data_IF_289780230111
#
_entry.id   IF_289780230111
#
_cell.length_a   1.000
_cell.length_b   1.000
_cell.length_c   1.000
_cell.angle_alpha   90.00
_cell.angle_beta   90.00
_cell.angle_gamma   90.00
#
_symmetry.space_group_name_H-M   'P 1'
#
loop_
_entity.id
_entity.type
_entity.pdbx_description
1 polymer ?
#
# COMPACT_ATOMS: atom_id res chain seq x y z
N UNK A 1 15.22 38.84 -43.25
CA UNK A 1 15.18 38.30 -42.34
C UNK A 1 13.14 38.88 -41.85
N UNK A 2 12.71 37.49 -41.76
CA UNK A 2 11.09 37.58 -40.83
C UNK A 2 11.42 36.90 -39.76
N UNK A 3 10.88 38.06 -38.85
CA UNK A 3 11.37 37.49 -37.24
C UNK A 3 9.41 36.75 -37.25
N UNK A 4 9.74 35.88 -36.40
CA UNK A 4 8.61 34.65 -35.77
C UNK A 4 8.57 35.20 -34.99
N UNK A 5 6.99 35.39 -34.43
CA UNK A 5 6.61 35.41 -33.39
C UNK A 5 6.89 33.68 -32.45
N UNK A 6 6.83 34.08 -31.19
CA UNK A 6 6.56 33.09 -30.11
C UNK A 6 4.83 33.05 -29.85
N UNK A 7 4.77 31.52 -30.20
CA UNK A 7 3.50 31.12 -29.78
C UNK A 7 3.01 30.98 -28.27
N UNK A 8 2.22 31.83 -27.75
CA UNK A 8 1.45 31.57 -26.64
C UNK A 8 1.66 29.95 -26.59
N UNK A 9 2.11 29.62 -24.69
CA UNK A 9 1.88 27.90 -24.38
C UNK A 9 0.48 27.93 -24.13
N UNK A 10 0.71 26.81 -24.31
CA UNK A 10 0.02 25.46 -24.14
C UNK A 10 -0.83 25.72 -22.69
N UNK A 11 -2.21 26.12 -21.92
CA UNK A 11 -2.54 26.09 -21.30
C UNK A 11 -1.86 24.30 -20.50
N UNK A 12 -1.00 23.87 -19.57
CA UNK A 12 -1.52 22.64 -18.91
C UNK A 12 -2.46 22.46 -18.30
N UNK A 13 -3.45 21.58 -19.20
CA UNK A 13 -4.64 21.28 -18.22
C UNK A 13 -4.60 20.50 -16.84
N UNK A 14 -5.21 21.59 -15.94
CA UNK A 14 -5.22 20.73 -14.89
C UNK A 14 -5.90 19.57 -14.61
N UNK A 15 -5.00 18.33 -14.35
CA UNK A 15 -5.41 17.06 -14.15
C UNK A 15 -6.32 17.54 -13.55
N UNK A 16 -7.80 16.75 -13.70
CA UNK A 16 -9.07 16.74 -12.60
C UNK A 16 -8.84 15.76 -11.90
N UNK A 17 -9.62 16.48 -10.70
CA UNK A 17 -8.73 14.67 -9.54
C UNK A 17 -9.72 13.88 -10.17
N UNK A 18 -8.54 13.14 -9.94
CA UNK A 18 -9.17 11.49 -10.35
C UNK A 18 -10.76 11.36 -9.27
N UNK A 19 -11.42 11.37 -9.14
CA UNK A 19 -12.53 11.24 -8.48
C UNK A 19 -12.76 9.98 -8.26
N UNK A 20 -12.28 9.27 -6.75
CA UNK A 20 -11.80 7.94 -5.92
C UNK A 20 -13.09 8.09 -5.91
N UNK A 21 -13.48 6.47 -7.05
CA UNK A 21 -14.55 6.03 -7.05
C UNK A 21 -15.43 5.64 -5.75
N UNK A 22 -16.01 6.27 -4.49
CA UNK A 22 -16.22 6.05 -3.20
C UNK A 22 -16.89 4.22 -3.23
N UNK A 23 -16.92 3.45 -4.14
CA UNK A 23 -17.60 2.29 -4.02
C UNK A 23 -16.62 1.45 -4.74
N UNK A 24 -15.22 1.16 -4.84
CA UNK A 24 -14.65 0.31 -4.99
C UNK A 24 -14.13 -0.54 -3.76
N UNK A 25 -15.01 -1.79 -3.93
CA UNK A 25 -15.09 -2.62 -2.47
C UNK A 25 -13.60 -3.47 -2.56
N UNK A 26 -12.89 -3.53 -3.74
CA UNK A 26 -11.51 -3.45 -3.99
C UNK A 26 -10.71 -3.44 -4.63
N UNK A 27 -9.24 -3.62 -4.14
CA UNK A 27 -8.50 -2.74 -4.46
C UNK A 27 -7.96 -3.49 -5.89
N UNK A 28 -7.46 -2.42 -6.81
CA UNK A 28 -7.14 -2.23 -7.91
C UNK A 28 -5.71 -3.29 -8.50
N UNK A 29 -5.19 -3.50 -6.92
CA UNK A 29 -3.57 -3.70 -6.82
C UNK A 29 -3.49 -4.84 -7.09
N UNK A 30 -4.85 -5.81 -6.34
CA UNK A 30 -4.72 -7.35 -6.23
C UNK A 30 -5.84 -8.00 -7.45
N UNK A 31 -6.58 -6.69 -8.29
CA UNK A 31 -7.41 -7.84 -8.95
C UNK A 31 -7.36 -8.61 -9.92
N UNK A 32 -5.70 -9.12 -10.46
CA UNK A 32 -5.51 -10.17 -10.77
C UNK A 32 -5.33 -11.66 -9.96
N UNK A 33 -5.19 -11.28 -9.14
CA UNK A 33 -4.36 -12.35 -8.01
C UNK A 33 -6.27 -13.13 -7.10
N UNK A 34 -7.24 -11.84 -7.36
CA UNK A 34 -8.48 -11.92 -6.81
C UNK A 34 -9.15 -12.92 -8.14
N UNK A 35 -9.08 -12.50 -9.57
CA UNK A 35 -9.93 -13.28 -10.40
C UNK A 35 -8.92 -14.91 -10.56
N UNK A 36 -7.72 -14.68 -10.21
CA UNK A 36 -6.98 -15.98 -10.64
C UNK A 36 -7.47 -17.07 -9.39
N UNK A 37 -7.57 -16.41 -8.41
CA UNK A 37 -7.56 -17.23 -6.99
C UNK A 37 -9.55 -17.84 -7.29
N UNK A 38 -10.25 -16.87 -7.48
CA UNK A 38 -11.48 -16.90 -7.45
C UNK A 38 -11.67 -18.28 -8.78
N UNK A 39 -10.83 -18.12 -9.71
CA UNK A 39 -11.26 -19.00 -11.09
C UNK A 39 -10.79 -20.11 -10.41
N UNK A 40 -9.80 -20.20 -9.93
CA UNK A 40 -9.14 -21.87 -9.06
C UNK A 40 -10.21 -22.58 -8.05
N UNK A 41 -10.43 -21.43 -6.73
CA UNK A 41 -11.08 -21.51 -6.35
C UNK A 41 -12.28 -22.38 -6.44
N UNK A 42 -13.15 -21.45 -7.64
CA UNK A 42 -14.74 -21.73 -8.14
C UNK A 42 -14.23 -23.38 -8.32
N UNK A 43 -13.10 -23.41 -9.39
CA UNK A 43 -13.24 -24.81 -9.83
C UNK A 43 -12.96 -26.15 -9.02
N UNK A 44 -12.26 -25.72 -7.60
CA UNK A 44 -12.33 -26.85 -6.39
C UNK A 44 -13.40 -26.72 -6.19
N UNK A 45 -13.95 -25.87 -5.75
CA UNK A 45 -15.43 -25.98 -4.83
C UNK A 45 -16.26 -26.85 -6.09
N UNK A 46 -16.71 -26.81 -6.94
CA UNK A 46 -17.19 -27.90 -7.93
C UNK A 46 -17.26 -29.11 -8.31
N UNK A 47 -15.54 -29.40 -7.92
CA UNK A 47 -14.89 -30.30 -7.99
C UNK A 47 -15.41 -31.11 -6.85
N UNK A 48 -15.00 -30.65 -5.75
CA UNK A 48 -15.17 -31.35 -4.37
C UNK A 48 -16.69 -31.34 -3.77
N UNK A 49 -17.96 -30.16 -4.55
CA UNK A 49 -19.15 -29.97 -4.22
C UNK A 49 -19.57 -31.51 -5.16
N UNK A 50 -19.27 -31.60 -6.36
CA UNK A 50 -19.88 -33.21 -7.23
C UNK A 50 -19.13 -34.12 -6.55
N UNK A 51 -18.11 -34.31 -5.65
CA UNK A 51 -17.19 -35.47 -5.11
C UNK A 51 -18.07 -35.93 -4.02
N UNK A 52 -18.58 -34.91 -3.08
CA UNK A 52 -18.92 -34.76 -1.86
C UNK A 52 -20.81 -35.43 -2.38
N UNK A 53 -21.31 -34.73 -3.04
CA UNK A 53 -22.92 -35.82 -3.67
C UNK A 53 -22.30 -37.15 -4.28
N UNK A 54 -21.39 -37.53 -4.78
CA UNK A 54 -21.14 -38.98 -5.30
C UNK A 54 -20.52 -39.73 -4.55
N UNK A 55 -20.02 -39.28 -3.44
CA UNK A 55 -18.92 -40.62 -3.02
C UNK A 55 -18.66 -40.45 -1.32
N UNK A 56 -18.92 -39.36 -0.90
CA UNK A 56 -18.95 -39.23 0.77
C UNK A 56 -19.55 -37.68 1.25
N UNK A 57 -20.24 -37.80 2.42
CA UNK A 57 -20.80 -36.54 2.93
C UNK A 57 -19.43 -35.69 3.57
N UNK A 58 -18.72 -36.56 4.06
CA UNK A 58 -17.26 -36.06 4.57
C UNK A 58 -17.05 -34.78 3.97
N UNK A 59 -16.74 -35.05 2.62
CA UNK A 59 -15.89 -34.14 1.70
C UNK A 59 -17.01 -32.64 1.63
N UNK A 60 -18.34 -32.25 2.13
CA UNK A 60 -18.79 -31.01 2.38
C UNK A 60 -17.57 -30.14 2.99
N UNK A 61 -17.14 -31.00 3.96
CA UNK A 61 -15.93 -29.83 4.96
C UNK A 61 -15.32 -29.15 4.14
N UNK A 62 -14.20 -30.15 2.86
CA UNK A 62 -13.51 -29.35 1.89
C UNK A 62 -14.00 -28.00 1.38
N UNK A 63 -15.24 -28.55 0.95
CA UNK A 63 -15.85 -27.45 0.00
C UNK A 63 -16.21 -25.82 1.07
N UNK A 64 -16.55 -26.44 2.00
CA UNK A 64 -16.59 -25.35 3.71
C UNK A 64 -15.27 -24.39 3.77
N UNK A 65 -14.10 -25.56 3.55
CA UNK A 65 -12.78 -25.12 3.86
C UNK A 65 -12.81 -23.96 2.74
N UNK A 66 -12.72 -24.39 1.63
CA UNK A 66 -12.18 -23.88 0.19
C UNK A 66 -13.34 -22.51 0.16
N UNK A 67 -14.79 -22.37 0.53
CA UNK A 67 -15.45 -21.43 0.69
C UNK A 67 -14.86 -20.49 1.69
N UNK A 68 -14.20 -20.61 2.62
CA UNK A 68 -13.76 -20.05 4.09
C UNK A 68 -12.14 -19.03 3.58
N UNK A 69 -11.69 -20.00 2.58
CA UNK A 69 -10.07 -19.68 1.96
C UNK A 69 -10.44 -18.24 0.78
N UNK A 70 -12.16 -18.58 0.03
CA UNK A 70 -11.91 -17.71 -0.82
C UNK A 70 -12.70 -16.13 -0.32
N UNK A 71 -13.55 -16.53 0.86
CA UNK A 71 -13.84 -15.14 1.94
C UNK A 71 -12.80 -14.37 2.17
N UNK A 72 -11.73 -15.67 2.84
CA UNK A 72 -10.38 -14.64 3.14
C UNK A 72 -9.77 -13.87 2.25
N UNK A 73 -9.96 -14.32 1.14
CA UNK A 73 -8.96 -14.01 -0.24
C UNK A 73 -9.48 -12.61 -0.57
N UNK A 74 -10.73 -12.79 -0.90
CA UNK A 74 -12.14 -11.22 -1.02
C UNK A 74 -11.88 -10.36 -0.06
N UNK A 75 -11.50 -10.39 1.44
CA UNK A 75 -11.52 -9.80 2.56
C UNK A 75 -10.38 -9.20 2.47
N UNK A 76 -8.99 -10.24 2.35
CA UNK A 76 -8.02 -9.50 1.78
C UNK A 76 -7.64 -8.54 1.31
N UNK A 77 -8.30 -8.66 -0.50
CA UNK A 77 -8.14 -7.23 -1.10
C UNK A 77 -9.00 -6.32 -0.96
N UNK A 78 -9.30 -6.23 -0.26
CA UNK A 78 -10.97 -5.25 0.60
C UNK A 78 -9.75 -3.62 0.41
N UNK A 79 -10.76 -2.49 0.14
CA UNK A 79 -9.87 -1.04 -0.25
C UNK A 79 -11.35 -0.38 0.41
N UNK A 80 -11.82 -0.36 1.97
CA UNK A 80 -12.77 0.04 2.21
C UNK A 80 -12.22 1.83 2.37
N UNK A 81 -13.29 3.24 2.15
CA UNK A 81 -12.97 4.44 2.19
C UNK A 81 -12.28 5.01 3.61
N UNK A 82 -11.16 5.40 3.82
CA UNK A 82 -10.55 6.51 4.72
C UNK A 82 -10.76 7.66 4.38
N UNK A 83 -12.27 8.37 5.48
CA UNK A 83 -11.40 9.64 5.10
C UNK A 83 -10.52 9.98 5.97
N UNK A 84 -9.79 10.92 5.32
CA UNK A 84 -8.78 12.11 6.33
C UNK A 84 -9.55 12.73 6.97
N UNK A 85 -9.71 12.67 8.22
CA UNK A 85 -9.81 13.96 9.71
C UNK A 85 -8.99 15.28 9.08
N UNK A 86 -10.24 16.63 8.92
CA UNK A 86 -10.05 17.75 8.61
C UNK A 86 -9.10 18.11 9.74
N UNK A 87 -8.30 19.34 8.97
CA UNK A 87 -7.01 19.86 9.22
C UNK A 87 -6.04 19.86 9.25
N UNK A 88 -5.25 21.12 9.30
CA UNK A 88 -3.50 21.10 8.58
C UNK A 88 -2.53 20.87 9.63
N UNK A 89 -1.34 20.06 8.76
CA UNK A 89 -0.34 19.69 9.81
C UNK A 89 -0.71 18.36 10.77
N UNK A 90 -1.77 17.94 9.78
CA UNK A 90 -2.13 16.19 10.44
C UNK A 90 -1.83 14.90 9.99
N UNK A 91 -1.13 14.43 10.13
CA UNK A 91 -0.47 12.94 9.80
C UNK A 91 -1.21 11.94 10.04
N UNK A 92 -2.04 11.24 9.10
CA UNK A 92 -2.52 10.11 9.39
C UNK A 92 -1.51 8.42 9.06
N UNK A 93 -2.25 7.25 9.94
CA UNK A 93 -1.10 6.53 9.73
C UNK A 93 -1.27 5.71 7.97
N UNK A 94 -0.33 5.68 7.56
CA UNK A 94 -0.50 5.01 6.06
C UNK A 94 -0.54 3.89 5.58
N UNK A 95 -1.17 3.25 7.12
CA UNK A 95 -1.48 1.43 6.99
C UNK A 95 -2.51 1.63 7.72
N UNK A 96 -3.57 0.26 7.38
CA UNK A 96 -4.32 0.06 9.20
C UNK A 96 -2.85 -0.97 9.53
N UNK A 97 -3.20 -0.95 11.05
CA UNK A 97 -2.45 -2.00 11.87
C UNK A 97 -2.03 -2.17 12.92
N UNK A 98 -1.08 -2.01 13.51
CA UNK A 98 -1.06 -1.59 15.33
C UNK A 98 1.28 -1.12 14.59
N UNK A 99 1.24 0.02 15.86
CA UNK A 99 2.46 0.46 16.40
C UNK A 99 3.15 -0.72 16.46
N UNK A 100 4.09 -1.11 16.35
CA UNK A 100 5.12 -1.87 16.92
C UNK A 100 6.44 -1.66 17.12
N UNK A 101 6.66 -0.23 16.99
CA UNK A 101 8.09 0.40 17.21
C UNK A 101 7.72 1.80 17.20
N UNK A 102 8.55 2.59 17.44
CA UNK A 102 8.78 4.47 17.86
C UNK A 102 10.06 4.15 18.17
N UNK A 103 10.97 4.64 16.92
CA UNK A 103 12.61 4.72 17.10
C UNK A 103 13.29 5.99 16.26
N UNK A 104 14.24 6.70 17.43
CA UNK A 104 14.72 7.80 16.68
C UNK A 104 15.52 7.37 15.83
N UNK A 105 15.47 9.05 14.71
CA UNK A 105 16.47 8.37 13.29
C UNK A 105 17.59 9.86 13.52
N UNK A 106 18.81 9.40 12.97
CA UNK A 106 19.67 9.86 12.19
C UNK A 106 19.82 10.61 11.35
N UNK A 107 20.77 11.87 10.80
CA UNK A 107 21.10 12.32 9.43
C UNK A 107 20.95 11.01 8.30
N UNK A 108 21.26 9.89 8.72
CA UNK A 108 22.37 8.80 7.69
C UNK A 108 20.88 8.28 6.87
N UNK A 109 19.78 8.36 8.33
CA UNK A 109 18.25 7.45 7.86
C UNK A 109 17.94 8.05 5.90
N UNK A 110 17.13 7.17 5.58
CA UNK A 110 16.33 7.41 4.18
C UNK A 110 15.90 8.82 4.14
N UNK A 111 15.37 10.00 5.35
CA UNK A 111 14.79 10.71 6.16
C UNK A 111 15.54 11.62 5.57
N UNK A 112 17.14 11.83 5.87
CA UNK A 112 18.26 12.82 5.45
C UNK A 112 18.25 14.01 6.60
N UNK A 113 17.59 13.52 7.82
CA UNK A 113 17.69 14.81 9.13
C UNK A 113 17.27 13.84 10.18
N UNK A 114 17.83 14.45 11.37
CA UNK A 114 16.92 13.61 12.30
C UNK A 114 15.28 14.04 12.15
N UNK A 115 14.81 13.14 13.11
CA UNK A 115 13.37 12.75 12.99
C UNK A 115 13.39 11.20 13.96
N UNK A 116 12.13 10.97 13.60
CA UNK A 116 11.28 9.69 14.36
C UNK A 116 10.62 8.32 13.04
N UNK A 117 10.79 7.47 13.68
CA UNK A 117 10.17 6.12 12.72
C UNK A 117 9.39 5.49 13.43
N UNK A 118 8.17 5.47 12.86
CA UNK A 118 7.00 5.11 13.52
C UNK A 118 6.51 3.58 12.44
N UNK A 119 6.84 2.47 12.83
CA UNK A 119 6.47 0.81 12.71
C UNK A 119 5.03 0.60 12.72
N UNK A 120 4.28 0.07 11.41
CA UNK A 120 3.02 -0.63 11.45
C UNK A 120 3.20 -1.93 11.48
N UNK A 121 3.35 -2.67 12.05
CA UNK A 121 2.65 -3.80 11.66
C UNK A 121 1.18 -4.67 11.37
N UNK A 122 1.06 -5.05 10.01
CA UNK A 122 -0.10 -5.32 9.00
C UNK A 122 -0.51 -7.16 9.32
N UNK A 123 -0.91 -7.68 9.96
CA UNK A 123 -1.49 -9.03 10.03
C UNK A 123 -2.20 -9.11 8.70
N UNK A 124 -2.31 -10.89 8.16
CA UNK A 124 -3.19 -11.08 7.06
C UNK A 124 -4.79 -10.77 7.28
N UNK A 125 -5.10 -10.03 8.15
CA UNK A 125 -6.74 -10.23 8.25
C UNK A 125 -6.94 -8.31 8.14
N UNK A 126 -5.62 -7.47 8.65
CA UNK A 126 -5.44 -6.06 8.28
C UNK A 126 -5.76 -5.92 6.66
N UNK A 127 -5.93 -5.05 6.16
CA UNK A 127 -6.99 -3.43 4.93
C UNK A 127 -4.55 -3.98 4.47
N UNK A 128 -4.74 -4.33 3.16
CA UNK A 128 -2.83 -3.59 3.05
C UNK A 128 -2.75 -2.90 2.03
N UNK A 129 -3.76 -1.97 1.68
CA UNK A 129 -3.66 -1.04 0.78
C UNK A 129 -2.76 0.22 2.09
N UNK A 130 -2.12 0.65 1.40
CA UNK A 130 -1.33 1.78 2.03
C UNK A 130 -1.73 3.31 1.24
N UNK A 131 -1.76 4.12 2.30
CA UNK A 131 -2.01 5.33 2.17
C UNK A 131 -1.43 6.32 2.72
N UNK A 132 -1.18 8.00 1.65
CA UNK A 132 -0.16 8.87 1.68
C UNK A 132 -0.78 9.31 3.07
N UNK A 133 0.54 9.28 4.38
CA UNK A 133 0.17 10.30 5.67
C UNK A 133 -0.12 11.67 5.79
N UNK A 134 -0.07 12.19 4.53
CA UNK A 134 -0.44 13.68 4.08
C UNK A 134 -0.44 13.99 2.90
N UNK A 135 -0.53 15.25 2.49
CA UNK A 135 -0.37 15.70 1.49
C UNK A 135 1.06 16.36 1.10
N UNK A 136 1.43 15.85 0.02
CA UNK A 136 2.26 16.75 -0.93
C UNK A 136 3.15 15.97 -2.44
N UNK A 137 4.19 16.50 -2.36
CA UNK A 137 4.71 16.12 -3.48
C UNK A 137 5.47 14.67 -3.53
N UNK A 138 5.77 13.57 -4.65
CA UNK A 138 6.44 12.56 -4.91
C UNK A 138 7.70 13.15 -4.95
N UNK A 139 8.86 12.74 -4.18
CA UNK A 139 10.10 13.30 -5.03
C UNK A 139 11.13 12.20 -5.72
N UNK A 140 10.82 10.72 -4.60
CA UNK A 140 11.20 9.42 -5.48
C UNK A 140 10.48 8.66 -4.86
N UNK A 141 10.56 7.41 -5.60
CA UNK A 141 10.10 6.13 -5.37
C UNK A 141 11.10 5.38 -5.55
N UNK A 142 11.80 4.90 -4.68
CA UNK A 142 13.03 3.46 -4.77
C UNK A 142 12.53 1.88 -4.25
N UNK A 143 13.18 1.11 -5.32
CA UNK A 143 12.66 -0.03 -4.82
C UNK A 143 14.10 -0.39 -4.46
N UNK A 144 13.69 -2.03 -3.37
CA UNK A 144 15.11 -2.04 -2.79
C UNK A 144 14.82 -3.85 -2.68
N UNK A 145 15.37 -4.22 -3.96
CA UNK A 145 15.55 -6.07 -3.69
C UNK A 145 16.22 -6.47 -2.51
N UNK A 146 15.47 -7.41 -1.91
CA UNK A 146 16.46 -8.24 -0.31
C UNK A 146 15.31 -9.80 0.13
N UNK A 147 15.95 -10.03 1.43
CA UNK A 147 14.97 -10.80 1.70
C UNK A 147 13.65 -10.56 2.14
N UNK A 148 12.67 -11.79 2.37
CA UNK A 148 11.63 -12.28 2.87
C UNK A 148 11.59 -12.98 4.18
N UNK A 149 12.34 -12.22 5.39
CA UNK A 149 12.30 -12.70 6.43
C UNK A 149 10.83 -12.15 7.06
N UNK A 150 10.31 -12.46 8.37
CA UNK A 150 9.11 -12.43 9.09
C UNK A 150 9.64 -11.06 9.93
N UNK A 151 8.62 -10.29 9.48
CA UNK A 151 8.68 -8.59 9.60
C UNK A 151 9.10 -8.29 10.97
N UNK A 152 9.11 -8.98 11.77
CA UNK A 152 8.79 -8.98 13.87
C UNK A 152 10.66 -9.32 13.59
N UNK A 153 11.11 -9.69 13.19
CA UNK A 153 12.72 -10.32 13.12
C UNK A 153 13.23 -8.59 12.98
N UNK A 154 13.75 -7.95 14.12
CA UNK A 154 14.72 -6.49 13.97
C UNK A 154 15.59 -6.65 12.28
N UNK A 155 16.15 -7.49 11.82
CA UNK A 155 17.06 -7.55 10.77
C UNK A 155 15.99 -6.95 9.55
N UNK A 156 15.08 -7.09 9.75
CA UNK A 156 13.73 -7.50 8.05
C UNK A 156 13.32 -5.67 7.69
N UNK A 157 13.66 -4.92 8.41
CA UNK A 157 13.71 -3.36 8.20
C UNK A 157 15.04 -3.24 7.18
N UNK A 158 15.94 -3.80 7.40
CA UNK A 158 17.29 -3.97 6.75
C UNK A 158 17.26 -4.67 5.69
N UNK A 159 16.96 -5.77 5.83
CA UNK A 159 17.07 -7.00 4.47
C UNK A 159 16.32 -6.87 3.86
N UNK A 160 14.95 -6.78 4.42
CA UNK A 160 14.23 -7.39 3.48
C UNK A 160 13.67 -6.28 2.15
N UNK A 161 13.25 -6.86 0.37
CA UNK A 161 12.74 -6.06 -0.14
C UNK A 161 11.83 -5.15 0.25
N UNK A 162 11.93 -3.79 -0.12
CA UNK A 162 11.08 -2.56 -0.20
C UNK A 162 11.19 -1.55 -0.72
N UNK A 163 9.98 -0.75 -0.49
CA UNK A 163 9.83 0.46 -1.55
C UNK A 163 10.01 1.39 -0.71
N UNK A 164 10.87 2.44 -0.52
CA UNK A 164 10.44 4.07 0.07
C UNK A 164 9.68 5.09 -0.90
N UNK A 165 9.22 5.88 -0.72
CA UNK A 165 8.62 6.72 -1.25
C UNK A 165 8.77 7.75 0.00
N UNK A 166 9.08 9.06 -0.55
CA UNK A 166 9.65 10.25 -0.54
C UNK A 166 9.23 11.33 -1.23
N UNK A 167 8.20 11.97 -0.03
CA UNK A 167 7.64 12.90 -0.23
C UNK A 167 8.15 14.27 0.30
N UNK A 168 7.68 15.22 -0.33
CA UNK A 168 7.99 16.91 -0.39
C UNK A 168 6.39 17.46 0.79
N UNK A 169 6.53 17.61 1.98
CA UNK A 169 5.30 17.84 2.61
C UNK A 169 5.18 19.63 3.01
N UNK A 170 4.62 20.23 2.56
CA UNK A 170 4.47 21.62 3.26
C UNK A 170 3.27 22.08 4.17
N UNK A 171 4.36 22.59 5.01
CA UNK A 171 3.49 23.47 6.31
C UNK A 171 4.38 24.18 6.64
N UNK A 172 3.19 25.12 6.82
CA UNK A 172 4.09 26.62 7.86
C UNK A 172 4.92 27.51 6.85
N UNK A 173 5.13 27.26 5.62
CA UNK A 173 5.70 27.90 4.87
C UNK A 173 7.35 27.03 4.56
N UNK A 174 6.76 26.11 5.18
CA UNK A 174 8.42 25.17 5.20
C UNK A 174 8.34 23.66 4.24
N UNK A 175 9.03 23.50 3.62
CA UNK A 175 8.82 21.60 3.60
C UNK A 175 9.67 20.88 4.15
N UNK A 176 9.33 19.84 4.86
CA UNK A 176 9.39 18.69 5.58
C UNK A 176 9.81 17.36 4.53
N UNK A 177 11.12 16.74 4.55
CA UNK A 177 10.78 15.37 4.21
C UNK A 177 9.91 14.54 4.73
N UNK A 178 8.69 13.47 4.06
CA UNK A 178 8.44 12.56 4.75
C UNK A 178 8.37 11.27 3.85
N UNK A 179 9.13 10.08 4.22
CA UNK A 179 8.86 8.98 3.81
C UNK A 179 8.14 7.94 4.32
N UNK A 180 7.88 6.96 2.99
CA UNK A 180 6.91 6.18 3.85
C UNK A 180 7.46 4.69 3.04
N UNK A 181 8.12 3.88 3.84
CA UNK A 181 8.84 2.85 3.36
C UNK A 181 7.84 1.22 3.67
N UNK A 182 7.48 0.88 2.51
CA UNK A 182 6.58 -0.34 2.63
C UNK A 182 8.05 -1.90 2.58
N UNK A 183 7.83 -2.48 3.46
CA UNK A 183 8.70 -3.31 3.14
C UNK A 183 7.92 -5.20 3.40
N UNK A 184 8.25 -5.82 2.77
CA UNK A 184 7.52 -7.00 2.35
C UNK A 184 7.78 -7.81 3.33
N UNK A 185 7.06 -9.20 3.28
CA UNK A 185 7.68 -9.92 4.44
C UNK A 185 7.40 -11.46 4.52
N UNK A 186 7.79 -11.84 5.39
CA UNK A 186 7.91 -14.04 4.86
C UNK A 186 6.76 -14.59 3.77
N UNK A 187 5.79 -14.30 3.64
CA UNK A 187 4.71 -14.75 2.99
C UNK A 187 4.30 -13.54 2.01
N UNK A 188 4.54 -12.31 2.03
CA UNK A 188 4.35 -10.86 1.28
C UNK A 188 6.16 -11.13 0.33
N UNK A 189 5.54 -11.26 -0.72
CA UNK A 189 6.72 -11.41 -1.91
C UNK A 189 6.42 -10.08 -2.79
N UNK A 190 5.72 -9.43 -2.46
CA UNK A 190 5.35 -8.23 -3.67
C UNK A 190 4.57 -6.66 -3.22
N UNK A 191 5.72 -5.73 -3.43
CA UNK A 191 4.70 -4.53 -2.76
C UNK A 191 4.69 -4.11 -4.37
N UNK A 192 3.36 -3.13 -4.60
CA UNK A 192 3.02 -2.78 -5.69
C UNK A 192 2.43 -1.39 -5.05
N UNK A 193 3.32 -0.52 -6.26
CA UNK A 193 2.78 1.23 -6.60
C UNK A 193 2.70 1.44 -7.30
N UNK A 194 2.09 2.51 -8.33
CA UNK A 194 1.98 2.97 -9.25
C UNK A 194 2.71 4.53 -9.43
N UNK A 195 3.14 4.92 -7.47
CA UNK A 195 3.35 6.45 -8.05
C UNK A 195 4.62 6.48 -8.79
N UNK A 196 4.73 7.98 -9.55
CA UNK A 196 6.43 8.41 -9.97
C UNK A 196 6.44 9.82 -9.27
N UNK A 197 7.76 9.93 -9.30
CA UNK A 197 8.16 11.23 -9.30
C UNK A 197 7.29 12.34 -9.82
N UNK A 198 7.21 13.86 -9.32
CA UNK A 198 6.23 14.78 -9.60
C UNK A 198 4.92 14.56 -9.35
N UNK A 199 4.24 13.66 -8.80
CA UNK A 199 2.90 13.32 -8.96
C UNK A 199 2.38 14.25 -6.92
N UNK A 200 1.63 14.55 -7.03
CA UNK A 200 0.99 15.41 -6.25
C UNK A 200 -0.08 14.42 -5.22
N UNK A 201 0.18 13.89 -4.18
CA UNK A 201 -0.89 13.34 -3.36
C UNK A 201 -1.52 14.09 -1.88
N UNK A 202 -2.66 13.75 -2.16
CA UNK A 202 -3.72 14.33 -1.21
C UNK A 202 -3.62 13.30 0.44
N UNK A 203 -3.67 13.78 1.64
CA UNK A 203 -3.61 13.08 2.69
C UNK A 203 -4.77 11.63 2.22
N UNK A 204 -4.69 10.56 3.10
CA UNK A 204 -5.62 9.52 2.57
C UNK A 204 -5.39 8.71 1.57
N UNK A 205 -4.55 9.50 0.37
CA UNK A 205 -4.69 8.81 -0.88
C UNK A 205 -4.21 7.30 -1.35
N UNK A 206 -4.55 6.67 -1.97
CA UNK A 206 -3.69 5.22 -2.10
C UNK A 206 -2.61 5.19 -2.99
N UNK A 207 -1.48 4.90 -2.44
CA UNK A 207 -0.35 4.90 -2.83
C UNK A 207 0.51 3.49 -3.24
N UNK A 208 -0.37 2.60 -2.67
CA UNK A 208 0.18 1.07 -3.31
C UNK A 208 -0.41 -0.26 -2.73
N UNK A 209 -0.27 -0.81 -2.18
CA UNK A 209 -0.43 -2.06 -1.41
C UNK A 209 0.40 -3.13 -1.43
N UNK A 210 1.11 -3.79 -0.22
CA UNK A 210 2.09 -5.08 0.45
C UNK A 210 1.39 -6.09 0.49
N UNK A 211 1.46 -7.33 -0.40
CA UNK A 211 0.65 -8.54 -0.71
C UNK A 211 0.93 -9.69 0.61
N UNK A 212 0.32 -9.85 1.27
CA UNK A 212 0.03 -10.81 2.49
C UNK A 212 1.56 -10.80 3.74
N UNK A 213 0.92 -10.18 4.61
CA UNK A 213 1.64 -10.05 5.69
C UNK A 213 3.27 -8.91 6.10
N UNK A 214 2.96 -7.93 6.27
CA UNK A 214 4.03 -6.68 5.96
C UNK A 214 3.91 -5.90 7.06
N UNK A 215 5.35 -4.72 7.27
CA UNK A 215 5.23 -3.93 7.81
C UNK A 215 5.67 -2.57 7.36
N UNK A 216 5.27 -1.61 7.65
CA UNK A 216 5.55 -0.26 6.95
C UNK A 216 6.00 0.56 7.77
N UNK A 217 6.78 1.14 7.28
CA UNK A 217 7.33 2.50 8.23
C UNK A 217 7.44 3.99 8.11
N UNK A 218 6.51 4.56 8.66
CA UNK A 218 6.67 5.88 8.35
C UNK A 218 7.68 6.96 9.08
N UNK A 219 8.56 7.85 8.50
CA UNK A 219 9.38 8.54 8.96
C UNK A 219 9.16 10.31 9.17
N UNK A 220 9.46 10.95 9.97
CA UNK A 220 8.96 11.79 10.40
C UNK A 220 9.97 12.40 10.79
N UNK A 221 10.35 14.22 10.09
CA UNK A 221 11.41 14.77 11.33
C UNK A 221 10.96 15.13 12.26
N UNK A 222 11.90 15.46 13.07
CA UNK A 222 11.60 16.73 14.27
C UNK A 222 10.71 17.68 14.00
#
# INVERSE_FOLDING_TARGET
>A
RRLTRPRPGGTVGADEPETETPLALLTKYGARELAIGTLALGAGVAVSAWAAARFSPWLWALVACELAVWAWLVAFFRDPARLAPPGDGLFVSPADGRVSDITPLGTDSLLGCPGVQIGVFMNVFNVHVNRAPCEGEVVSVTHRGGAFLDVRDPRASERNESTAIRLRHRHGGREHPVVVRQIAGLVARRIVTDLAAGQTLRRSQRIGMIKFGSRLELLLPE
#
